data_IF_091231698295
#
_entry.id   IF_091231698295
#
_cell.length_a   1.000
_cell.length_b   1.000
_cell.length_c   1.000
_cell.angle_alpha   90.00
_cell.angle_beta   90.00
_cell.angle_gamma   90.00
#
_symmetry.space_group_name_H-M   'P 1'
#
loop_
_entity.id
_entity.type
_entity.pdbx_description
1 polymer ?
#
# COMPACT_ATOMS: atom_id res chain seq x y z
N UNK A 1 25.96 -53.85 41.37
CA UNK A 1 26.40 -53.00 41.49
C UNK A 1 26.93 -51.63 41.07
N UNK A 2 25.91 -50.69 40.47
CA UNK A 2 26.20 -49.20 40.31
C UNK A 2 26.96 -49.06 38.62
N UNK A 3 26.22 -48.83 37.30
CA UNK A 3 25.54 -47.53 37.00
C UNK A 3 27.02 -46.48 36.79
N UNK A 4 26.67 -45.96 34.90
CA UNK A 4 26.94 -44.76 35.15
C UNK A 4 27.34 -44.76 32.98
N UNK A 5 26.48 -44.79 32.23
CA UNK A 5 26.14 -43.22 31.42
C UNK A 5 26.90 -43.32 30.20
N UNK A 6 25.94 -43.45 29.25
CA UNK A 6 26.54 -43.47 27.90
C UNK A 6 26.30 -41.64 27.70
N UNK A 7 27.31 -40.93 27.23
CA UNK A 7 27.08 -39.96 27.20
C UNK A 7 26.54 -39.72 25.38
N UNK A 8 25.33 -39.05 25.05
CA UNK A 8 24.87 -38.80 24.33
C UNK A 8 25.36 -37.59 23.44
N UNK A 9 25.81 -36.66 23.14
CA UNK A 9 25.86 -35.02 22.32
C UNK A 9 27.03 -35.22 21.10
N UNK A 10 26.50 -35.11 20.24
CA UNK A 10 27.00 -34.25 18.99
C UNK A 10 26.44 -33.79 17.47
N UNK A 11 24.89 -34.21 17.50
CA UNK A 11 24.24 -33.47 16.46
C UNK A 11 23.98 -31.98 16.47
N UNK A 12 25.27 -31.35 16.41
CA UNK A 12 25.34 -29.58 16.04
C UNK A 12 25.24 -29.65 14.22
N UNK A 13 24.06 -29.92 13.58
CA UNK A 13 23.29 -29.75 12.27
C UNK A 13 24.03 -28.27 12.11
N UNK A 14 24.60 -27.88 11.66
CA UNK A 14 24.28 -26.76 11.00
C UNK A 14 23.00 -25.22 10.94
N UNK A 15 23.18 -24.46 11.94
CA UNK A 15 22.39 -23.18 11.99
C UNK A 15 22.31 -22.29 10.77
N UNK A 16 21.92 -22.75 9.61
CA UNK A 16 21.78 -21.73 8.48
C UNK A 16 20.95 -20.59 9.16
N UNK A 17 21.90 -19.40 9.72
CA UNK A 17 20.87 -18.75 9.62
C UNK A 17 21.01 -17.73 8.45
N UNK A 18 19.70 -17.63 8.57
CA UNK A 18 18.94 -17.07 7.50
C UNK A 18 19.04 -15.60 7.62
N UNK A 19 20.03 -15.19 6.60
CA UNK A 19 20.38 -13.54 6.41
C UNK A 19 18.91 -12.76 6.20
N UNK A 20 18.60 -11.95 7.57
CA UNK A 20 17.52 -11.10 7.17
C UNK A 20 17.62 -10.25 5.97
N UNK A 21 16.40 -10.44 5.54
CA UNK A 21 16.63 -9.46 4.07
C UNK A 21 16.66 -8.06 3.85
N UNK A 22 17.43 -7.53 3.37
CA UNK A 22 17.49 -6.15 3.53
C UNK A 22 16.49 -5.49 2.13
N UNK A 23 16.52 -3.66 2.49
CA UNK A 23 15.74 -3.03 1.75
C UNK A 23 14.61 -3.75 1.13
N UNK A 24 14.64 -3.66 -0.60
CA UNK A 24 12.94 -4.35 -1.34
C UNK A 24 12.81 -5.63 -0.58
N UNK A 25 13.81 -6.58 -0.09
CA UNK A 25 13.11 -7.95 0.03
C UNK A 25 12.37 -8.05 1.45
N UNK A 26 13.20 -7.12 1.77
CA UNK A 26 12.49 -6.69 3.88
C UNK A 26 11.03 -6.51 3.48
N UNK A 27 10.68 -5.45 2.82
CA UNK A 27 9.69 -4.67 2.20
C UNK A 27 8.59 -5.68 1.79
N UNK A 28 9.04 -6.23 0.79
CA UNK A 28 7.99 -7.29 0.07
C UNK A 28 7.40 -8.61 1.76
N UNK A 29 8.21 -8.74 2.02
CA UNK A 29 8.08 -10.02 3.09
C UNK A 29 7.04 -9.09 4.12
N UNK A 30 7.35 -7.93 4.64
CA UNK A 30 6.13 -6.78 5.18
C UNK A 30 4.95 -6.69 4.70
N UNK A 31 4.59 -6.52 3.66
CA UNK A 31 3.94 -6.61 2.29
C UNK A 31 3.01 -7.90 2.41
N UNK A 32 3.38 -8.81 2.47
CA UNK A 32 2.98 -10.14 2.20
C UNK A 32 2.25 -10.75 3.43
N UNK A 33 3.06 -10.47 4.59
CA UNK A 33 2.45 -10.27 6.13
C UNK A 33 1.49 -9.71 6.60
N UNK A 34 1.60 -8.44 6.26
CA UNK A 34 0.38 -7.40 5.85
C UNK A 34 -0.86 -7.76 5.60
N UNK A 35 -0.04 -8.24 3.70
CA UNK A 35 -1.75 -8.94 3.43
C UNK A 35 -2.43 -10.00 3.87
N UNK A 36 -1.40 -11.34 4.66
CA UNK A 36 -2.26 -12.11 4.93
C UNK A 36 -2.92 -12.04 6.27
N UNK A 37 -3.23 -10.51 6.63
CA UNK A 37 -3.50 -9.95 8.50
C UNK A 37 -5.51 -9.74 8.01
N UNK A 38 -5.44 -9.20 6.40
CA UNK A 38 -6.88 -9.23 6.16
C UNK A 38 -7.55 -10.36 5.58
N UNK A 39 -8.80 -10.10 6.27
CA UNK A 39 -9.64 -11.47 6.27
C UNK A 39 -10.37 -10.78 5.23
N UNK A 40 -10.58 -11.74 3.83
CA UNK A 40 -11.38 -12.02 2.63
C UNK A 40 -13.26 -11.35 3.00
N UNK A 41 -13.56 -10.61 2.27
CA UNK A 41 -15.16 -10.01 2.43
C UNK A 41 -14.96 -8.99 2.99
N UNK A 42 -16.08 -8.83 3.50
CA UNK A 42 -16.42 -7.09 4.64
C UNK A 42 -17.35 -6.25 3.67
N UNK A 43 -17.71 -6.50 2.35
CA UNK A 43 -18.23 -5.58 1.70
C UNK A 43 -17.85 -4.15 1.11
N UNK A 44 -18.25 -3.49 -0.11
CA UNK A 44 -17.55 -2.57 -0.84
C UNK A 44 -18.57 -1.33 -0.49
N UNK A 45 -18.14 -0.27 -0.07
CA UNK A 45 -18.71 1.14 0.35
C UNK A 45 -17.76 2.38 0.00
N UNK A 46 -18.33 3.54 -0.31
CA UNK A 46 -17.79 4.69 -0.81
C UNK A 46 -17.91 6.01 -0.04
N UNK A 47 -18.84 5.09 0.82
CA UNK A 47 -19.49 6.51 1.98
C UNK A 47 -18.89 7.10 2.61
N UNK A 48 -19.31 8.30 3.52
CA UNK A 48 -18.61 8.73 4.19
C UNK A 48 -18.15 8.00 5.96
N UNK A 49 -19.21 7.73 5.65
CA UNK A 49 -19.30 6.51 7.08
C UNK A 49 -18.26 5.61 7.22
N UNK A 50 -17.71 4.85 5.59
CA UNK A 50 -16.66 4.00 5.75
C UNK A 50 -15.20 4.72 5.48
N UNK A 51 -15.51 5.69 5.24
CA UNK A 51 -13.95 7.10 5.81
C UNK A 51 -14.26 7.45 6.94
N UNK A 52 -14.87 7.70 7.77
CA UNK A 52 -15.07 7.60 9.48
C UNK A 52 -14.37 6.57 9.62
N UNK A 53 -14.66 5.53 9.30
CA UNK A 53 -14.51 3.60 10.23
C UNK A 53 -13.07 3.64 9.58
N UNK A 54 -12.17 4.30 8.45
CA UNK A 54 -11.11 4.40 8.28
C UNK A 54 -10.13 5.01 9.33
N UNK A 55 -10.74 6.09 9.45
CA UNK A 55 -9.36 7.39 10.13
C UNK A 55 -9.97 7.30 11.68
N UNK A 56 -11.02 6.67 11.98
CA UNK A 56 -11.40 6.63 13.61
C UNK A 56 -11.10 4.90 14.37
N UNK A 57 -11.76 4.16 13.41
CA UNK A 57 -11.60 3.21 13.84
C UNK A 57 -11.05 1.80 13.50
N UNK A 58 -10.05 1.95 12.53
CA UNK A 58 -9.49 1.32 11.87
C UNK A 58 -7.87 1.42 12.30
N UNK A 59 -7.44 2.49 11.76
CA UNK A 59 -6.06 3.35 12.40
C UNK A 59 -5.82 3.98 12.84
N UNK A 60 -5.36 4.35 14.22
CA UNK A 60 -5.37 4.88 15.15
C UNK A 60 -3.40 5.16 15.88
N UNK A 61 -3.60 6.19 16.04
CA UNK A 61 -2.34 6.46 17.13
C UNK A 61 -2.52 6.14 18.84
N UNK A 62 -1.64 5.00 19.35
CA UNK A 62 -1.87 5.02 20.68
C UNK A 62 -0.46 5.60 21.11
N UNK A 63 -1.13 6.62 22.47
CA UNK A 63 -0.25 7.06 22.87
C UNK A 63 0.89 6.98 24.32
N UNK A 64 0.45 5.08 24.57
CA UNK A 64 0.88 4.92 25.54
C UNK A 64 2.23 4.35 25.35
N UNK A 65 2.26 3.58 23.91
CA UNK A 65 3.44 2.64 23.17
C UNK A 65 3.64 3.87 22.18
N UNK A 66 3.03 4.53 21.82
CA UNK A 66 3.70 5.61 20.90
C UNK A 66 3.81 5.30 19.55
N UNK A 67 3.15 4.41 19.13
CA UNK A 67 2.83 3.64 18.18
C UNK A 67 1.17 3.80 17.37
N UNK A 68 1.40 3.14 16.04
CA UNK A 68 0.00 2.98 15.40
C UNK A 68 -0.66 1.71 15.64
N UNK A 69 -1.75 1.67 15.71
CA UNK A 69 -2.57 0.77 16.00
C UNK A 69 -3.71 0.36 14.96
N UNK A 70 -4.04 -0.89 14.60
CA UNK A 70 -4.55 -1.50 13.13
C UNK A 70 -5.72 -2.09 14.02
N UNK A 71 -6.72 -2.13 13.02
CA UNK A 71 -7.52 -3.07 13.18
C UNK A 71 -8.53 -2.68 11.79
N UNK A 72 -8.36 -4.26 11.29
CA UNK A 72 -8.44 -4.13 9.79
C UNK A 72 -9.84 -4.30 9.57
N UNK A 73 -10.50 -5.14 10.06
CA UNK A 73 -11.97 -5.22 10.31
C UNK A 73 -12.60 -4.31 10.43
N UNK A 74 -12.28 -3.15 11.18
CA UNK A 74 -13.00 -1.80 11.50
C UNK A 74 -13.08 -1.19 10.12
N UNK A 75 -12.17 -1.14 9.25
CA UNK A 75 -12.24 -0.90 8.61
C UNK A 75 -13.36 -1.35 6.91
N UNK A 76 -14.21 -2.28 6.93
CA UNK A 76 -15.26 -3.16 6.11
C UNK A 76 -16.70 -2.44 6.61
N UNK A 77 -17.53 -1.84 5.48
CA UNK A 77 -17.17 -2.04 4.17
C UNK A 77 -16.34 -0.74 3.95
N UNK A 78 -15.16 -1.26 2.92
CA UNK A 78 -14.02 -0.19 2.37
C UNK A 78 -14.61 -0.11 0.44
N UNK A 79 -13.60 0.80 0.56
CA UNK A 79 -13.70 0.58 -0.94
C UNK A 79 -11.58 0.33 -1.66
N UNK A 80 -11.86 0.58 -2.60
CA UNK A 80 -10.08 0.54 -3.19
C UNK A 80 -9.23 0.74 -2.73
N UNK A 81 -9.15 2.77 -2.67
CA UNK A 81 -8.32 3.28 -2.34
C UNK A 81 -7.95 3.08 -0.63
N UNK A 82 -8.55 3.33 0.32
CA UNK A 82 -9.02 2.76 1.46
C UNK A 82 -7.99 1.26 1.88
N UNK A 83 -8.70 0.08 0.98
CA UNK A 83 -7.86 -0.84 1.36
C UNK A 83 -6.70 -0.52 1.20
N UNK A 84 -6.04 -0.38 0.33
CA UNK A 84 -4.89 -0.23 -0.63
C UNK A 84 -3.64 0.32 0.57
N UNK A 85 -4.14 1.66 1.02
CA UNK A 85 -3.26 2.54 2.08
C UNK A 85 -3.08 2.17 3.72
N UNK A 86 -4.70 1.66 3.45
CA UNK A 86 -4.49 1.05 5.06
C UNK A 86 -3.53 -0.70 5.22
N UNK A 87 -3.14 -1.40 3.77
CA UNK A 87 -2.07 -2.51 3.34
C UNK A 87 -0.81 -1.94 3.47
N UNK A 88 -0.52 -0.71 2.98
CA UNK A 88 0.54 0.16 2.95
C UNK A 88 1.05 0.31 4.49
N UNK A 89 0.37 1.08 5.33
CA UNK A 89 0.44 1.27 6.38
C UNK A 89 0.80 0.17 7.43
N UNK A 90 -0.23 -1.06 7.39
CA UNK A 90 -0.21 -2.23 7.97
C UNK A 90 1.49 -2.67 7.79
N UNK A 91 1.64 -2.62 6.52
CA UNK A 91 3.35 -3.26 5.86
C UNK A 91 4.31 -2.60 6.54
N UNK A 92 4.23 -1.24 6.37
CA UNK A 92 5.19 -0.26 7.00
C UNK A 92 5.30 -0.79 8.56
N UNK A 93 4.12 -1.30 9.51
CA UNK A 93 4.39 -0.67 10.87
C UNK A 93 5.37 -2.07 11.04
N UNK A 94 4.74 -3.03 10.02
CA UNK A 94 5.45 -4.58 9.65
C UNK A 94 6.78 -4.59 9.88
N UNK A 95 7.29 -3.53 9.22
CA UNK A 95 8.97 -3.34 8.81
C UNK A 95 9.35 -2.12 9.51
N UNK A 96 9.33 -1.60 9.89
CA UNK A 96 9.60 -0.59 10.74
C UNK A 96 9.97 -1.70 12.32
N UNK A 97 9.25 -2.48 12.68
CA UNK A 97 9.14 -3.20 14.05
C UNK A 97 10.02 -3.97 13.49
N UNK A 98 10.75 -4.56 12.87
CA UNK A 98 11.34 -5.54 12.36
C UNK A 98 12.85 -5.28 12.01
N UNK A 99 13.08 -4.03 12.36
CA UNK A 99 14.34 -2.93 12.48
C UNK A 99 15.01 -2.87 13.50
N UNK A 100 16.43 -3.39 13.95
CA UNK A 100 16.70 -2.60 14.52
C UNK A 100 16.43 -1.43 16.06
N UNK A 101 15.95 -0.19 15.36
CA UNK A 101 15.98 0.77 16.09
C UNK A 101 14.52 1.27 15.45
N UNK A 102 13.45 1.70 15.42
CA UNK A 102 12.29 2.45 15.08
C UNK A 102 13.15 3.53 13.78
N UNK A 103 12.59 3.49 12.49
CA UNK A 103 12.84 4.25 11.48
C UNK A 103 11.74 5.51 11.27
N UNK A 104 10.58 5.54 11.24
CA UNK A 104 9.37 5.67 10.90
C UNK A 104 9.39 6.51 12.50
N UNK A 105 9.57 7.64 12.35
CA UNK A 105 8.87 8.78 13.77
C UNK A 105 7.54 8.62 13.93
N UNK A 106 7.14 9.26 15.39
CA UNK A 106 5.68 9.50 15.72
C UNK A 106 5.25 10.66 14.79
N UNK A 107 5.65 11.30 14.97
CA UNK A 107 5.32 12.78 13.47
C UNK A 107 5.16 12.03 11.65
N UNK A 108 6.10 10.88 11.71
CA UNK A 108 5.45 10.30 10.26
C UNK A 108 4.37 9.77 10.38
N UNK A 109 4.12 8.84 11.29
CA UNK A 109 3.34 8.19 12.00
C UNK A 109 1.64 9.16 12.26
N UNK A 110 2.27 9.72 12.75
CA UNK A 110 0.45 10.88 13.01
C UNK A 110 0.51 11.34 11.28
N UNK A 111 1.22 11.86 10.67
CA UNK A 111 0.82 12.55 9.58
C UNK A 111 0.35 11.10 8.47
N UNK A 112 0.88 10.08 8.36
CA UNK A 112 0.37 9.06 7.58
C UNK A 112 -1.15 8.54 8.32
N UNK A 113 -1.31 8.30 9.23
CA UNK A 113 -2.98 7.97 9.77
C UNK A 113 -3.94 8.59 8.95
N UNK A 114 -4.92 8.40 8.37
CA UNK A 114 -5.98 8.75 8.06
C UNK A 114 -7.22 9.96 8.81
N UNK A 115 -6.84 10.94 8.58
CA UNK A 115 -7.92 11.90 9.07
C UNK A 115 -9.12 12.24 8.69
N UNK A 116 -9.92 12.02 9.47
CA UNK A 116 -11.85 12.53 8.82
C UNK A 116 -12.00 13.67 8.20
N UNK A 117 -12.63 13.60 7.26
CA UNK A 117 -12.78 15.28 6.41
C UNK A 117 -11.09 15.66 5.81
N UNK A 118 -10.10 14.82 5.31
CA UNK A 118 -9.58 15.45 4.58
C UNK A 118 -9.75 14.89 3.29
N UNK A 119 -9.18 16.06 2.24
CA UNK A 119 -9.82 15.94 1.03
C UNK A 119 -8.77 15.52 0.00
N UNK A 120 -9.08 15.73 -0.97
CA UNK A 120 -8.35 14.84 -2.07
C UNK A 120 -6.67 16.32 -2.38
N UNK A 121 -5.76 15.31 -2.81
CA UNK A 121 -4.41 16.62 -2.75
C UNK A 121 -4.10 16.91 -0.91
N UNK A 122 -4.73 16.73 -0.12
CA UNK A 122 -4.45 17.12 1.32
C UNK A 122 -3.34 16.16 2.10
N UNK A 123 -2.26 16.24 2.50
CA UNK A 123 -1.78 15.10 3.26
C UNK A 123 -1.39 13.53 2.75
N UNK A 124 -0.59 12.87 3.51
CA UNK A 124 -0.43 11.22 2.37
C UNK A 124 -1.82 10.47 1.92
N UNK A 125 -2.71 10.38 3.22
CA UNK A 125 -3.80 9.91 2.85
C UNK A 125 -4.56 10.76 1.56
N UNK A 126 -4.66 11.97 1.83
CA UNK A 126 -5.44 12.76 0.74
C UNK A 126 -4.79 12.50 -0.27
N UNK A 127 -3.40 12.34 -0.40
CA UNK A 127 -2.73 12.45 -2.11
C UNK A 127 -3.38 10.74 -2.44
N UNK A 128 -2.83 9.83 -1.65
CA UNK A 128 -3.36 8.21 -2.13
C UNK A 128 -4.55 8.24 -2.67
N UNK A 129 -5.46 8.73 -2.03
CA UNK A 129 -6.85 8.40 -1.90
C UNK A 129 -7.34 9.20 -3.29
N UNK A 130 -6.58 10.60 -3.67
CA UNK A 130 -7.20 11.26 -4.65
C UNK A 130 -7.39 10.50 -6.16
N UNK A 131 -8.27 11.00 -7.04
CA UNK A 131 -8.54 10.74 -8.43
C UNK A 131 -7.41 10.40 -9.04
N UNK A 132 -6.85 9.82 -10.39
CA UNK A 132 -5.23 9.80 -10.63
C UNK A 132 -4.51 9.05 -10.61
N UNK A 133 -3.26 9.54 -10.45
CA UNK A 133 -2.34 8.65 -9.67
C UNK A 133 -1.80 8.79 -8.19
N UNK A 134 -2.55 9.20 -7.48
CA UNK A 134 -2.44 10.08 -6.22
C UNK A 134 -1.24 8.98 -5.48
N UNK A 135 -1.26 7.86 -5.27
CA UNK A 135 -0.80 6.99 -4.53
C UNK A 135 0.99 6.88 -4.91
N UNK A 136 1.18 7.07 -6.41
CA UNK A 136 1.63 7.49 -7.13
C UNK A 136 2.76 8.41 -6.75
N UNK A 137 1.87 9.39 -7.00
CA UNK A 137 2.61 10.94 -6.67
C UNK A 137 3.33 10.82 -5.51
N UNK A 138 2.35 10.56 -4.45
CA UNK A 138 2.42 10.33 -2.71
C UNK A 138 4.40 9.91 -2.56
N UNK A 139 4.25 8.37 -3.46
CA UNK A 139 5.58 7.41 -3.67
C UNK A 139 6.66 8.38 -4.18
N UNK A 140 6.29 9.03 -5.31
CA UNK A 140 7.33 10.09 -5.87
C UNK A 140 8.22 11.03 -4.88
N UNK A 141 7.01 11.84 -4.33
CA UNK A 141 7.36 13.05 -3.85
C UNK A 141 7.88 12.64 -2.87
N UNK A 142 8.08 11.21 -1.59
CA UNK A 142 8.89 10.93 -0.64
C UNK A 142 9.97 10.59 -1.11
N UNK A 143 10.28 10.20 -2.67
CA UNK A 143 11.27 8.82 -3.08
C UNK A 143 11.51 7.65 -2.51
N UNK A 144 10.07 7.30 -2.61
CA UNK A 144 10.14 5.98 -1.12
C UNK A 144 10.13 4.54 -2.70
N UNK A 145 10.12 4.72 -3.70
CA UNK A 145 9.76 3.84 -4.34
C UNK A 145 9.94 4.37 -6.23
N UNK A 146 9.47 3.81 -7.30
CA UNK A 146 9.55 4.07 -8.74
C UNK A 146 8.14 3.33 -8.78
N UNK A 147 7.69 4.37 -10.00
CA UNK A 147 6.57 4.27 -10.71
C UNK A 147 6.58 3.69 -12.78
N UNK A 148 5.92 3.44 -12.54
CA UNK A 148 6.27 3.00 -14.56
C UNK A 148 4.59 2.07 -15.03
N UNK A 149 4.77 1.92 -16.28
CA UNK A 149 3.78 1.54 -16.76
C UNK A 149 3.74 0.27 -17.85
N UNK A 150 5.46 -0.70 -17.86
CA UNK A 150 5.38 -1.10 -18.24
C UNK A 150 5.20 -2.88 -17.01
N UNK A 151 4.33 -3.92 -18.38
CA UNK A 151 4.04 -5.15 -17.43
C UNK A 151 5.17 -5.92 -16.80
N UNK A 152 5.77 -5.62 -18.09
CA UNK A 152 7.20 -6.32 -18.15
C UNK A 152 7.95 -6.52 -16.72
N UNK A 153 7.85 -5.02 -15.88
CA UNK A 153 8.49 -4.95 -15.12
C UNK A 153 7.99 -5.31 -14.10
N UNK A 154 6.81 -5.57 -14.32
CA UNK A 154 6.01 -5.71 -12.59
C UNK A 154 6.11 -6.95 -12.02
N UNK A 155 5.86 -7.22 -10.64
CA UNK A 155 5.81 -8.34 -10.14
C UNK A 155 4.99 -8.18 -8.91
N UNK A 156 4.39 -9.08 -8.29
CA UNK A 156 3.79 -9.39 -7.03
C UNK A 156 4.27 -8.41 -6.00
N UNK A 157 3.43 -7.58 -5.71
CA UNK A 157 3.40 -7.01 -4.56
C UNK A 157 3.86 -5.25 -4.83
N UNK A 158 3.94 -4.92 -6.17
CA UNK A 158 3.17 -3.81 -6.61
C UNK A 158 2.04 -3.23 -6.83
N UNK A 159 2.18 -2.55 -5.81
CA UNK A 159 0.58 -1.45 -6.07
C UNK A 159 0.37 -1.09 -7.48
N UNK A 160 -1.04 -1.15 -7.98
CA UNK A 160 -1.64 -0.89 -9.20
C UNK A 160 -2.54 0.15 -8.93
N UNK A 161 -2.95 1.31 -9.73
CA UNK A 161 -3.58 2.31 -10.29
C UNK A 161 -3.93 1.76 -11.70
N UNK A 162 -5.26 0.79 -11.73
CA UNK A 162 -6.03 0.53 -13.28
C UNK A 162 -6.83 1.59 -13.10
N UNK A 163 -6.77 2.05 -14.80
CA UNK A 163 -7.96 2.74 -15.23
C UNK A 163 -8.53 2.11 -16.56
N UNK A 164 -10.06 1.86 -15.85
CA UNK A 164 -10.77 0.86 -17.24
C UNK A 164 -11.56 1.65 -18.31
N UNK A 165 -11.27 3.30 -18.25
CA UNK A 165 -11.45 3.67 -19.68
C UNK A 165 -10.24 5.18 -19.72
N UNK A 166 -10.56 5.84 -21.03
CA UNK A 166 -9.46 6.82 -21.15
C UNK A 166 -9.51 8.18 -20.08
N UNK A 167 -10.15 8.04 -19.42
CA UNK A 167 -10.56 8.90 -18.25
C UNK A 167 -10.13 9.13 -17.52
N UNK A 168 -8.81 10.31 -17.12
CA UNK A 168 -8.30 10.50 -15.49
C UNK A 168 -8.72 11.79 -14.96
N UNK A 169 -9.18 11.61 -13.61
CA UNK A 169 -9.68 12.56 -13.01
C UNK A 169 -11.40 12.55 -12.88
N UNK A 170 -11.90 13.71 -13.40
CA UNK A 170 -13.61 14.06 -12.80
C UNK A 170 -14.18 12.50 -13.02
N UNK A 171 -14.08 11.98 -14.57
CA UNK A 171 -15.11 11.24 -14.54
C UNK A 171 -14.33 9.83 -14.98
N UNK A 172 -13.22 9.58 -14.12
CA UNK A 172 -12.15 8.32 -14.09
C UNK A 172 -13.25 6.98 -13.66
N UNK A 173 -12.86 6.16 -14.25
CA UNK A 173 -13.51 4.84 -13.54
C UNK A 173 -11.96 3.87 -13.34
N UNK A 174 -11.66 4.13 -11.92
CA UNK A 174 -9.93 3.88 -11.55
C UNK A 174 -10.10 2.87 -10.69
N UNK A 175 -9.30 1.90 -10.42
CA UNK A 175 -9.22 0.64 -9.51
C UNK A 175 -7.78 0.92 -8.53
N UNK A 176 -7.31 1.39 -7.29
CA UNK A 176 -6.38 0.89 -6.72
C UNK A 176 -6.21 -0.52 -6.20
N UNK A 177 -5.41 -1.19 -6.22
CA UNK A 177 -5.44 -2.52 -6.35
C UNK A 177 -3.79 -2.99 -5.91
N UNK A 178 -3.41 -4.41 -5.59
CA UNK A 178 -2.10 -4.76 -5.27
C UNK A 178 -1.86 -5.93 -6.38
N UNK A 179 -0.43 -5.75 -6.85
CA UNK A 179 -0.33 -6.90 -8.03
C UNK A 179 -0.13 -8.36 -6.97
N UNK A 180 -0.79 -9.29 -7.22
CA UNK A 180 -0.75 -10.19 -6.74
C UNK A 180 -0.07 -11.57 -7.62
N UNK A 181 -0.48 -11.35 -8.98
CA UNK A 181 0.20 -12.61 -9.76
C UNK A 181 -0.12 -11.59 -11.27
N UNK A 182 1.11 -11.93 -12.29
CA UNK A 182 0.64 -11.70 -13.88
C UNK A 182 0.22 -13.41 -14.17
N UNK A 183 -0.34 -13.51 -14.76
CA UNK A 183 -0.49 -14.75 -15.72
C UNK A 183 -0.89 -14.47 -17.25
N UNK A 184 0.54 -13.63 -17.34
CA UNK A 184 0.33 -13.40 -19.27
C UNK A 184 -1.11 -12.31 -19.30
N UNK A 185 -2.01 -13.24 -20.16
CA UNK A 185 -3.33 -12.20 -20.81
C UNK A 185 -4.16 -12.02 -19.41
N UNK A 186 -4.16 -12.87 -17.97
CA UNK A 186 -4.61 -12.00 -16.69
C UNK A 186 -3.83 -11.68 -16.03
N UNK A 187 -4.50 -10.97 -15.05
CA UNK A 187 -3.92 -10.20 -13.88
C UNK A 187 -4.59 -10.41 -12.48
N UNK A 188 -4.30 -11.09 -11.81
CA UNK A 188 -4.74 -11.30 -10.09
C UNK A 188 -4.64 -10.03 -9.74
N UNK A 189 -5.19 -9.56 -8.66
CA UNK A 189 -5.05 -7.98 -7.86
C UNK A 189 -5.88 -8.56 -6.53
N UNK A 190 -5.18 -7.71 -5.43
CA UNK A 190 -6.17 -7.92 -4.11
C UNK A 190 -5.91 -6.26 -3.94
N UNK A 191 -7.60 -5.96 -3.76
CA UNK A 191 -7.78 -5.08 -3.21
C UNK A 191 -9.39 -5.28 -2.28
N UNK A 192 -10.22 -3.87 -1.84
CA UNK A 192 -11.83 -4.24 -1.62
C UNK A 192 -11.91 -3.90 -2.93
N UNK A 193 -12.98 -4.61 -3.55
CA UNK A 193 -13.59 -5.33 -5.18
C UNK A 193 -15.38 -4.94 -4.39
N UNK A 194 -16.04 -4.52 -5.41
CA UNK A 194 -17.42 -4.50 -5.77
C UNK A 194 -18.03 -6.14 -6.04
N UNK A 195 -18.96 -6.42 -5.52
CA UNK A 195 -19.27 -6.07 -3.99
C UNK A 195 -18.67 -6.63 -2.91
N UNK A 196 -18.05 -7.46 -2.93
CA UNK A 196 -17.53 -8.70 -1.97
C UNK A 196 -16.42 -7.76 -0.65
N UNK A 197 -15.98 -6.50 -0.99
CA UNK A 197 -14.82 -6.45 -0.28
C UNK A 197 -13.34 -6.76 -0.30
N UNK A 198 -12.55 -6.97 0.71
CA UNK A 198 -11.12 -7.53 0.42
C UNK A 198 -11.04 -9.16 -0.15
N UNK A 199 -10.04 -9.45 -0.47
CA UNK A 199 -10.11 -10.03 -1.86
C UNK A 199 -9.43 -9.99 -3.02
N UNK A 200 -8.94 -11.15 -3.75
CA UNK A 200 -8.23 -11.20 -4.93
C UNK A 200 -9.10 -11.53 -5.87
N UNK A 201 -8.86 -10.74 -6.94
CA UNK A 201 -9.67 -10.60 -7.95
C UNK A 201 -8.90 -11.29 -9.80
N UNK A 202 -9.07 -11.64 -10.33
CA UNK A 202 -8.51 -12.10 -11.76
C UNK A 202 -9.28 -11.35 -12.78
N UNK A 203 -8.69 -10.40 -13.58
CA UNK A 203 -9.52 -10.35 -14.80
C UNK A 203 -8.34 -10.63 -16.16
N UNK A 204 -9.12 -10.20 -17.31
CA UNK A 204 -8.32 -9.86 -18.33
C UNK A 204 -7.15 -8.69 -18.62
N UNK A 205 -6.65 -8.74 -18.80
CA UNK A 205 -5.47 -7.38 -19.54
C UNK A 205 -6.25 -6.65 -20.53
N UNK A 206 -7.17 -7.29 -21.46
CA UNK A 206 -7.27 -6.37 -22.41
C UNK A 206 -8.50 -5.47 -21.91
N UNK A 207 -9.04 -5.80 -20.22
CA UNK A 207 -10.19 -4.87 -19.93
C UNK A 207 -9.40 -3.79 -19.18
N UNK A 208 -8.09 -3.59 -19.34
CA UNK A 208 -7.50 -2.81 -18.20
C UNK A 208 -6.94 -2.01 -19.45
N UNK A 209 -7.07 -0.22 -19.96
CA UNK A 209 -7.02 0.45 -20.30
C UNK A 209 -5.54 0.96 -20.34
N UNK A 210 -5.39 1.63 -19.63
CA UNK A 210 -4.41 2.05 -18.24
C UNK A 210 -4.02 1.76 -17.26
N UNK A 211 -2.77 1.15 -16.62
CA UNK A 211 -1.92 0.70 -15.31
C UNK A 211 -0.75 1.61 -15.29
N UNK A 212 -1.28 1.95 -13.74
CA UNK A 212 0.27 2.68 -13.05
C UNK A 212 0.91 1.73 -12.01
N UNK A 213 2.02 1.67 -12.13
CA UNK A 213 2.50 0.31 -11.44
C UNK A 213 3.53 1.28 -10.32
N UNK A 214 3.26 1.14 -9.02
CA UNK A 214 4.09 1.90 -8.31
C UNK A 214 4.69 1.12 -7.17
N UNK A 215 6.06 0.76 -7.17
CA UNK A 215 6.77 -0.31 -6.10
C UNK A 215 7.32 0.57 -5.35
N UNK A 216 7.29 0.53 -4.30
CA UNK A 216 7.93 0.93 -2.74
C UNK A 216 9.53 0.01 -2.75
N UNK A 217 10.31 0.80 -2.56
CA UNK A 217 12.09 0.48 -3.00
C UNK A 217 12.61 0.75 -1.25
N UNK A 218 11.97 1.98 -0.89
CA UNK A 218 12.68 2.61 0.44
C UNK A 218 11.79 3.06 1.30
N UNK A 219 11.44 2.26 2.10
CA UNK A 219 10.29 2.66 2.99
C UNK A 219 10.49 3.48 4.03
N UNK A 220 11.99 3.35 4.51
CA UNK A 220 12.39 4.56 5.52
C UNK A 220 12.29 5.80 4.77
N UNK A 221 11.78 6.28 3.81
CA UNK A 221 11.36 7.63 3.17
C UNK A 221 10.28 7.91 3.54
N UNK A 222 9.45 6.72 3.84
CA UNK A 222 8.05 7.28 4.80
C UNK A 222 7.88 8.19 5.89
N UNK A 223 8.88 8.28 6.98
CA UNK A 223 10.01 8.97 7.95
C UNK A 223 9.67 10.50 7.00
N UNK A 224 9.67 11.29 5.86
CA UNK A 224 9.21 12.28 5.30
C UNK A 224 7.72 13.13 5.04
N UNK A 225 7.05 12.28 5.40
CA UNK A 225 5.30 12.01 5.79
C UNK A 225 5.14 13.59 6.01
N UNK A 226 5.75 13.83 7.01
CA UNK A 226 5.32 15.32 7.66
C UNK A 226 5.46 16.54 6.52
N UNK A 227 6.43 16.32 5.72
CA UNK A 227 6.65 16.93 4.15
C UNK A 227 5.57 17.65 3.36
N UNK A 228 4.08 16.43 3.43
CA UNK A 228 3.64 15.91 2.44
C UNK A 228 2.62 17.16 3.05
N UNK A 229 1.76 18.30 2.74
CA UNK A 229 0.85 19.34 2.86
C UNK A 229 0.04 18.79 1.26
N UNK A 230 -0.45 20.25 0.71
CA UNK A 230 -1.71 20.30 0.09
C UNK A 230 -1.18 20.10 -1.03
N UNK A 231 -1.94 19.64 -2.52
CA UNK A 231 -1.36 19.03 -3.65
C UNK A 231 -2.37 19.97 -4.64
N UNK A 232 -2.65 21.37 -5.33
CA UNK A 232 -3.57 21.92 -6.02
C UNK A 232 -3.91 20.72 -7.10
N UNK A 233 -2.73 20.44 -8.31
CA UNK A 233 -3.00 18.90 -9.10
C UNK A 233 -3.91 18.15 -8.82
N UNK A 234 -3.58 17.68 -7.40
CA UNK A 234 -4.30 16.46 -7.20
C UNK A 234 -6.17 16.65 -6.57
N UNK A 235 -6.40 17.93 -6.11
CA UNK A 235 -6.96 18.41 -5.55
C UNK A 235 -8.11 18.55 -6.63
N UNK A 236 -7.89 19.49 -7.62
CA UNK A 236 -8.01 19.32 -9.25
C UNK A 236 -9.10 18.22 -9.89
N UNK A 237 -8.53 16.97 -9.52
CA UNK A 237 -9.00 16.16 -10.47
C UNK A 237 -10.07 15.70 -10.22
N UNK A 238 -11.06 15.99 -9.36
CA UNK A 238 -12.52 15.83 -8.58
C UNK A 238 -13.23 16.81 -10.07
N UNK A 239 -12.72 17.82 -10.61
CA UNK A 239 -13.23 18.36 -10.66
C UNK A 239 -12.62 18.49 -12.67
N UNK A 240 -11.88 18.03 -13.14
CA UNK A 240 -10.85 18.08 -14.35
C UNK A 240 -10.25 16.91 -14.88
N UNK A 241 -10.21 17.00 -16.18
CA UNK A 241 -9.85 15.44 -16.94
C UNK A 241 -8.24 16.13 -16.88
N UNK A 242 -7.50 15.17 -17.13
CA UNK A 242 -6.27 15.07 -17.38
C UNK A 242 -5.47 14.17 -18.47
N UNK A 243 -4.12 14.79 -18.88
CA UNK A 243 -4.40 13.70 -19.92
C UNK A 243 -2.64 12.89 -18.68
N UNK A 244 -2.02 11.26 -19.83
CA UNK A 244 -1.07 10.90 -19.49
C UNK A 244 0.00 11.44 -19.56
N UNK A 245 0.54 12.29 -19.94
CA UNK A 245 1.54 13.53 -20.30
C UNK A 245 1.72 14.16 -18.43
N UNK A 246 0.95 14.66 -18.44
CA UNK A 246 0.71 15.24 -16.74
C UNK A 246 0.66 14.38 -15.45
N UNK A 247 0.12 13.10 -15.92
CA UNK A 247 0.20 11.66 -14.72
C UNK A 247 1.23 11.48 -14.90
N UNK A 248 2.28 11.15 -15.87
CA UNK A 248 3.72 10.99 -15.71
C UNK A 248 4.41 11.82 -15.26
N UNK A 249 4.47 13.01 -15.42
CA UNK A 249 4.80 14.35 -15.09
C UNK A 249 4.82 14.25 -13.23
N UNK A 250 3.78 14.32 -12.87
CA UNK A 250 3.24 14.31 -11.55
C UNK A 250 3.95 13.21 -10.92
N UNK A 251 3.61 11.80 -11.68
CA UNK A 251 4.43 10.54 -11.21
C UNK A 251 5.96 10.08 -11.19
N UNK A 252 6.58 11.32 -11.74
CA UNK A 252 7.93 11.15 -11.73
C UNK A 252 8.41 10.03 -12.68
N UNK A 253 7.06 9.50 -13.98
CA UNK A 253 7.33 8.91 -14.81
C UNK A 253 8.45 9.30 -16.41
N UNK A 254 8.98 8.70 -16.31
CA UNK A 254 9.79 8.99 -17.87
C UNK A 254 8.73 9.53 -18.71
N UNK A 255 8.86 10.44 -19.98
CA UNK A 255 7.68 10.77 -20.81
C UNK A 255 8.80 9.93 -22.09
N UNK A 256 7.89 9.00 -22.70
CA UNK A 256 8.74 8.46 -23.78
C UNK A 256 8.85 9.25 -24.76
#
# INVERSE_FOLDING_TARGET
>A
MLCSAASAADLSSTGRGSAVPSGAASWYQALRTGLSQFRNGGGYETSREAMQALAEKACRWDPRTRRPVFLLRNATPSFCSSACYLLLLKSLQIWDSAQPRPVISERAWLALIPRFGQHDGEGPWGWANANGPGLAVLVHRLGAGINFEDWRKARPGDFMKIFWTDRIGRRESGHLTVLVKDGGDQVTFWSSNIPDGYGARTVPKSRIKRVIFTRITRPERFNLAPSVGSHPWLSSLLRQEVGMKEVRRHSGMQTP
#
